data_IF_184259519252
#
_entry.id   IF_184259519252
#
_cell.length_a   1.000
_cell.length_b   1.000
_cell.length_c   1.000
_cell.angle_alpha   90.00
_cell.angle_beta   90.00
_cell.angle_gamma   90.00
#
_symmetry.space_group_name_H-M   'P 1'
#
loop_
_entity.id
_entity.type
_entity.pdbx_description
1 polymer ?
#
# COMPACT_ATOMS: atom_id res chain seq x y z
N UNK A 1 3.63 -11.80 4.77
CA UNK A 1 2.89 -11.91 3.29
C UNK A 1 3.53 -12.42 2.24
N UNK A 2 3.35 -13.58 1.75
CA UNK A 2 4.09 -14.11 0.48
C UNK A 2 3.40 -13.70 -0.91
N UNK A 3 4.32 -14.15 -1.52
CA UNK A 3 3.88 -13.54 -3.42
C UNK A 3 2.23 -14.89 -3.21
N UNK A 4 1.84 -14.26 -3.81
CA UNK A 4 0.43 -15.47 -4.23
C UNK A 4 -0.48 -15.67 -3.27
N UNK A 5 -0.30 -14.88 -1.97
CA UNK A 5 -0.88 -14.97 -0.80
C UNK A 5 -2.24 -14.04 -1.13
N UNK A 6 -3.54 -14.94 -0.70
CA UNK A 6 -4.79 -14.10 -1.11
C UNK A 6 -5.05 -13.20 0.21
N UNK A 7 -5.78 -11.84 -0.10
CA UNK A 7 -5.88 -10.74 0.71
C UNK A 7 -7.16 -10.38 0.40
N UNK A 8 -7.90 -10.33 1.39
CA UNK A 8 -8.78 -8.81 1.73
C UNK A 8 -8.41 -7.20 1.52
N UNK A 9 -8.66 -6.36 0.86
CA UNK A 9 -8.40 -4.93 0.20
C UNK A 9 -9.98 -3.84 0.78
N UNK A 10 -10.01 -3.81 1.64
CA UNK A 10 -11.13 -2.19 2.00
C UNK A 10 -10.93 -1.11 0.85
N UNK A 11 -11.91 -0.36 0.26
CA UNK A 11 -11.77 0.81 -0.29
C UNK A 11 -11.36 1.67 1.21
N UNK A 12 -10.13 2.94 0.94
CA UNK A 12 -9.58 3.67 1.43
C UNK A 12 -10.39 4.76 2.47
N UNK A 13 -11.34 5.00 1.34
CA UNK A 13 -12.26 6.40 2.32
C UNK A 13 -11.61 7.27 2.70
N UNK A 14 -11.79 7.74 3.79
CA UNK A 14 -11.61 8.75 4.54
C UNK A 14 -10.44 8.00 5.86
N UNK A 15 -9.95 7.13 5.41
CA UNK A 15 -9.13 6.19 6.59
C UNK A 15 -8.02 6.94 6.33
N UNK A 16 -6.85 7.58 7.49
CA UNK A 16 -5.53 8.01 7.78
C UNK A 16 -4.66 6.32 7.68
N UNK A 17 -4.20 6.58 6.89
CA UNK A 17 -2.92 5.74 6.61
C UNK A 17 -1.71 5.56 7.86
N UNK A 18 -1.63 4.82 8.46
CA UNK A 18 -0.17 4.74 9.08
C UNK A 18 0.95 3.54 8.55
N UNK A 19 2.35 4.22 9.02
CA UNK A 19 3.38 3.20 8.87
C UNK A 19 3.28 1.66 9.20
N UNK A 20 3.50 0.45 8.06
CA UNK A 20 3.38 -0.67 8.31
C UNK A 20 1.59 -0.79 7.71
N UNK A 21 0.98 -0.03 7.04
CA UNK A 21 -0.33 -0.58 6.08
C UNK A 21 0.17 -1.15 4.95
N UNK A 22 -0.42 -2.31 4.46
CA UNK A 22 -0.18 -2.27 3.12
C UNK A 22 -1.47 -2.05 2.43
N UNK A 23 -1.36 -0.99 1.22
CA UNK A 23 -2.26 -0.49 0.46
C UNK A 23 -2.15 -1.35 -1.40
N UNK A 24 -3.19 -0.51 -1.73
CA UNK A 24 -3.71 -0.82 -3.07
C UNK A 24 -3.36 0.37 -3.67
N UNK A 25 -2.16 0.47 -4.14
CA UNK A 25 -1.65 1.61 -4.99
C UNK A 25 -1.74 1.47 -6.66
N UNK A 26 -1.32 2.43 -7.41
CA UNK A 26 -1.17 2.97 -8.81
C UNK A 26 0.66 3.03 -8.81
N UNK A 27 1.40 2.33 -9.59
CA UNK A 27 2.56 2.91 -9.92
C UNK A 27 3.11 2.34 -11.40
N UNK A 28 3.66 3.77 -12.11
CA UNK A 28 3.59 3.28 -13.37
C UNK A 28 2.86 2.84 -14.37
N UNK A 29 1.47 3.27 -13.99
CA UNK A 29 0.28 2.66 -14.94
C UNK A 29 0.07 1.39 -14.34
N UNK A 30 0.40 0.73 -13.21
CA UNK A 30 -0.11 -0.62 -12.84
C UNK A 30 -0.36 -0.41 -11.47
N UNK A 31 -1.24 -1.42 -10.94
CA UNK A 31 -1.54 -1.63 -9.49
C UNK A 31 -1.16 -2.71 -8.77
N UNK A 32 -0.35 -2.19 -7.61
CA UNK A 32 -0.14 -3.21 -6.78
C UNK A 32 0.05 -3.24 -5.15
N UNK A 33 0.41 -4.07 -4.58
CA UNK A 33 0.16 -3.94 -3.22
C UNK A 33 1.50 -3.72 -2.68
N UNK A 34 1.69 -2.53 -1.92
CA UNK A 34 3.12 -2.20 -1.35
C UNK A 34 2.78 -2.00 0.28
N UNK A 35 3.62 -2.00 0.93
CA UNK A 35 3.86 -1.50 2.58
C UNK A 35 4.35 0.26 2.50
N UNK A 36 3.39 0.69 2.88
CA UNK A 36 3.97 2.18 3.88
C UNK A 36 5.27 1.81 4.52
N UNK A 37 6.25 2.64 3.90
CA UNK A 37 7.40 2.48 4.84
C UNK A 37 7.72 3.69 5.71
N UNK A 38 7.21 5.16 5.45
CA UNK A 38 7.27 6.60 6.13
C UNK A 38 5.84 7.31 5.54
N UNK A 39 5.49 8.34 6.34
CA UNK A 39 4.50 9.18 5.76
C UNK A 39 5.26 10.95 5.95
N UNK A 40 5.13 11.52 5.02
CA UNK A 40 5.27 13.05 5.36
C UNK A 40 4.03 14.11 4.40
N UNK A 41 3.16 14.18 5.33
CA UNK A 41 2.19 15.13 4.58
C UNK A 41 1.00 13.90 4.39
N UNK A 42 0.33 14.56 2.69
CA UNK A 42 -0.50 13.82 2.41
C UNK A 42 0.59 12.69 0.93
N UNK A 43 1.90 12.18 1.22
CA UNK A 43 2.65 11.62 0.84
C UNK A 43 3.12 10.06 1.73
N UNK A 44 3.25 9.33 1.06
CA UNK A 44 3.54 7.90 1.45
C UNK A 44 4.75 7.27 1.14
N UNK A 45 5.82 6.93 1.53
CA UNK A 45 6.74 6.62 1.02
C UNK A 45 6.04 4.61 1.10
N UNK A 46 6.41 4.39 -0.57
CA UNK A 46 5.95 2.95 -0.67
C UNK A 46 7.21 1.47 -1.15
N UNK A 47 6.59 0.71 -0.68
CA UNK A 47 8.34 -0.21 -0.63
C UNK A 47 7.41 -1.39 -1.18
N UNK A 48 8.39 -2.15 -1.52
CA UNK A 48 7.93 -3.70 -2.11
C UNK A 48 7.81 -4.66 -0.98
N UNK A 49 7.72 -6.14 -0.76
CA UNK A 49 8.22 -7.70 -0.08
C UNK A 49 9.56 -7.85 -0.18
N UNK A 50 10.57 -7.00 -0.94
CA UNK A 50 11.46 -7.74 -1.62
C UNK A 50 12.99 -6.62 -0.16
N UNK A 51 11.58 -5.61 0.53
CA UNK A 51 13.06 -4.51 0.92
C UNK A 51 13.33 -3.48 0.48
N UNK A 52 12.88 -3.91 -0.97
CA UNK A 52 13.28 -2.10 -1.74
C UNK A 52 12.40 -0.81 -1.22
N UNK A 53 13.24 0.27 -1.76
CA UNK A 53 12.16 1.39 -1.87
C UNK A 53 11.40 1.79 -2.97
N UNK A 54 9.69 1.59 -3.42
CA UNK A 54 9.79 2.02 -4.95
C UNK A 54 9.43 3.47 -5.09
N UNK A 55 9.30 4.26 -3.87
CA UNK A 55 8.73 5.45 -3.99
C UNK A 55 7.96 6.32 -3.50
N UNK A 56 7.97 7.90 -3.28
CA UNK A 56 6.68 8.21 -2.79
C UNK A 56 5.41 8.62 -3.92
N UNK A 57 4.14 8.13 -3.45
CA UNK A 57 2.66 8.12 -3.74
C UNK A 57 2.33 9.18 -2.89
N UNK A 58 1.08 10.20 -3.47
CA UNK A 58 -0.05 10.67 -3.12
C UNK A 58 -1.17 9.84 -2.92
N UNK A 59 -1.91 10.79 -1.57
CA UNK A 59 -3.31 9.82 -1.20
C UNK A 59 -4.24 9.25 -2.50
N UNK A 60 -4.06 10.14 -4.02
CA UNK A 60 -5.12 9.74 -5.57
C UNK A 60 -4.69 8.91 -5.65
N UNK A 61 -3.28 8.05 -5.65
CA UNK A 61 -2.91 6.97 -6.31
C UNK A 61 -2.94 5.74 -5.25
N UNK A 62 -3.75 5.59 -3.81
CA UNK A 62 -4.11 4.53 -2.89
C UNK A 62 -5.46 4.59 -2.71
N UNK A 63 -5.93 3.13 -3.39
CA UNK A 63 -7.55 2.53 -3.68
C UNK A 63 -8.16 2.13 -2.52
N UNK A 64 -6.81 1.22 -1.75
CA UNK A 64 -7.50 0.72 -0.77
C UNK A 64 -6.49 0.19 0.52
N UNK A 65 -6.79 -0.46 1.67
CA UNK A 65 -5.35 -1.38 2.32
C UNK A 65 -6.02 -2.67 3.00
N UNK A 66 -5.10 -3.17 2.83
CA UNK A 66 -5.43 -4.70 2.79
C UNK A 66 -5.76 -4.21 4.55
N UNK A 67 -7.10 -5.36 5.02
CA UNK A 67 -7.59 -5.83 6.14
C UNK A 67 -7.69 -7.14 5.96
N UNK A 68 -7.34 -8.10 6.06
CA UNK A 68 -7.57 -9.44 6.14
C UNK A 68 -5.86 -10.20 4.80
N UNK A 69 -5.67 -10.74 5.56
CA UNK A 69 -4.40 -11.87 4.83
C UNK A 69 -4.80 -13.43 5.13
N UNK A 70 -4.97 -14.06 4.10
CA UNK A 70 -5.36 -15.49 4.30
C UNK A 70 -4.49 -16.36 4.63
N UNK A 71 -4.65 -17.71 5.60
CA UNK A 71 -3.56 -18.61 6.06
C UNK A 71 -3.04 -18.95 4.86
#
# INVERSE_FOLDING_TARGET
MSSGQLVTVAPLGDRALAVGDIVLCKVAGSQYLHLVKAIRGERYQIGNNRGGVNGWTGRGNIFGVVTRVEP
#
